data_IF_393838969805
#
_entry.id   IF_393838969805
#
_cell.length_a   1.000
_cell.length_b   1.000
_cell.length_c   1.000
_cell.angle_alpha   90.00
_cell.angle_beta   90.00
_cell.angle_gamma   90.00
#
_symmetry.space_group_name_H-M   'P 1'
#
loop_
_entity.id
_entity.type
_entity.pdbx_description
1 polymer ?
#
# COMPACT_ATOMS: atom_id res chain seq x y z
N UNK A 1 6.19 -20.02 1.48
CA UNK A 1 6.25 -18.66 1.60
C UNK A 1 6.09 -17.82 2.35
N UNK A 2 6.37 -17.18 2.80
CA UNK A 2 6.57 -16.04 3.98
C UNK A 2 5.20 -14.81 3.50
N UNK A 3 4.17 -14.79 4.58
CA UNK A 3 3.33 -13.90 4.04
C UNK A 3 3.33 -12.33 5.12
N UNK A 4 3.56 -11.45 5.30
CA UNK A 4 3.56 -9.87 6.49
C UNK A 4 2.53 -9.56 6.04
N UNK A 5 1.77 -9.16 6.91
CA UNK A 5 0.93 -8.34 7.08
C UNK A 5 1.01 -6.85 8.13
N UNK A 6 0.74 -6.23 7.46
CA UNK A 6 1.78 -4.63 8.16
C UNK A 6 0.68 -3.35 8.20
N UNK A 7 0.13 -2.87 9.25
CA UNK A 7 -0.92 -2.06 9.20
C UNK A 7 -1.24 -1.29 10.21
N UNK A 8 -0.67 0.34 10.32
CA UNK A 8 -1.20 1.00 11.84
C UNK A 8 -2.45 1.07 11.63
N UNK A 9 -3.35 1.20 12.80
CA UNK A 9 -4.14 1.05 13.18
C UNK A 9 -4.84 2.32 14.39
N UNK A 10 -6.05 2.90 14.69
CA UNK A 10 -6.21 3.37 16.35
C UNK A 10 -6.34 2.38 16.77
N UNK A 11 -7.17 2.80 18.39
CA UNK A 11 -6.77 1.91 19.58
C UNK A 11 -8.23 1.41 19.34
N UNK A 12 -9.15 1.88 18.53
CA UNK A 12 -10.68 0.92 18.31
C UNK A 12 -10.55 -0.03 17.20
N UNK A 13 -9.25 0.06 16.54
CA UNK A 13 -9.53 -0.67 15.19
C UNK A 13 -9.57 -0.27 14.03
N UNK A 14 -9.38 1.31 14.11
CA UNK A 14 -9.55 1.64 12.30
C UNK A 14 -8.31 1.98 11.85
N UNK A 15 -8.31 2.01 10.38
CA UNK A 15 -7.30 2.00 9.83
C UNK A 15 -7.22 3.43 8.96
N UNK A 16 -8.36 3.62 8.55
CA UNK A 16 -8.53 4.65 8.00
C UNK A 16 -10.22 5.53 8.22
N UNK A 17 -10.49 7.01 7.82
CA UNK A 17 -11.85 7.37 7.88
C UNK A 17 -12.95 6.91 6.80
N UNK A 18 -12.05 7.26 5.73
CA UNK A 18 -12.98 6.74 4.28
C UNK A 18 -11.98 6.04 3.22
N UNK A 19 -12.51 5.27 1.91
CA UNK A 19 -12.09 4.18 1.19
C UNK A 19 -10.67 5.17 0.93
N UNK A 20 -10.31 6.84 0.33
CA UNK A 20 -9.56 7.42 -0.16
C UNK A 20 -8.59 7.90 0.62
N UNK A 21 -8.95 7.72 2.23
CA UNK A 21 -8.11 8.01 3.05
C UNK A 21 -6.48 8.49 3.34
N UNK A 22 -5.93 9.35 2.98
CA UNK A 22 -4.16 9.59 3.03
C UNK A 22 -3.96 9.42 4.73
N UNK A 23 -3.24 8.03 4.99
CA UNK A 23 -2.75 8.37 6.01
C UNK A 23 -1.94 8.98 6.99
N UNK A 24 -2.81 10.38 7.32
CA UNK A 24 -1.62 11.56 7.26
C UNK A 24 -1.44 11.32 9.19
N UNK A 25 -2.51 10.88 9.72
CA UNK A 25 -2.67 10.63 11.81
C UNK A 25 -1.27 9.70 11.89
N UNK A 26 -0.56 8.94 11.11
CA UNK A 26 0.49 8.31 11.00
C UNK A 26 1.69 8.87 11.51
N UNK A 27 2.65 8.26 12.87
CA UNK A 27 3.54 8.69 13.20
C UNK A 27 4.62 9.07 12.01
N UNK A 28 5.81 9.63 12.47
CA UNK A 28 7.26 9.50 11.66
C UNK A 28 7.53 8.20 11.71
N UNK A 29 7.53 7.58 12.87
CA UNK A 29 7.81 6.41 13.28
C UNK A 29 7.52 4.94 12.52
N UNK A 30 5.81 5.16 12.20
CA UNK A 30 5.35 4.26 11.68
C UNK A 30 5.49 4.40 10.09
N UNK A 31 5.77 5.18 9.55
CA UNK A 31 6.28 5.08 7.93
C UNK A 31 7.95 4.67 7.94
N UNK A 32 8.51 5.02 9.03
CA UNK A 32 9.66 4.71 9.14
C UNK A 32 9.58 3.19 8.94
N UNK A 33 9.29 2.84 9.84
CA UNK A 33 8.97 1.17 9.90
C UNK A 33 8.80 0.41 9.07
N UNK A 34 7.36 0.86 8.74
CA UNK A 34 6.60 0.32 6.94
C UNK A 34 7.33 0.83 5.87
N UNK A 35 8.34 1.18 5.89
CA UNK A 35 9.40 1.45 4.64
C UNK A 35 10.24 0.63 4.77
N UNK A 36 11.04 0.45 6.20
CA UNK A 36 12.10 -0.57 6.00
C UNK A 36 11.41 -2.08 6.02
N UNK A 37 10.34 -2.57 6.66
CA UNK A 37 9.98 -3.49 6.30
C UNK A 37 9.24 -4.02 5.21
N UNK A 38 9.19 -3.20 4.66
CA UNK A 38 8.19 -3.37 2.60
C UNK A 38 9.28 -3.27 1.99
N UNK A 39 10.51 -2.40 2.29
CA UNK A 39 12.05 -2.81 1.10
C UNK A 39 12.60 -3.61 1.58
N UNK A 40 12.54 -4.56 3.09
CA UNK A 40 13.15 -5.78 2.93
C UNK A 40 12.18 -6.89 2.55
N UNK A 41 11.13 -6.51 2.24
CA UNK A 41 9.88 -7.75 1.45
C UNK A 41 10.65 -7.97 0.11
N UNK A 42 10.67 -6.78 -0.38
CA UNK A 42 10.73 -6.25 -2.07
C UNK A 42 9.45 -6.32 -2.47
N UNK A 43 8.57 -6.40 -2.03
CA UNK A 43 7.09 -6.79 -3.01
C UNK A 43 5.78 -6.09 -1.90
N UNK A 44 5.18 -5.07 -2.63
CA UNK A 44 3.87 -4.85 -1.47
C UNK A 44 2.45 -5.45 -2.09
N UNK A 45 1.77 -5.40 -1.75
CA UNK A 45 0.23 -5.81 -1.73
C UNK A 45 -0.60 -5.52 -1.60
N UNK A 46 -1.45 -4.33 -2.08
CA UNK A 46 -2.24 -3.80 -1.79
C UNK A 46 -3.39 -3.76 -2.60
N UNK A 47 -4.89 -2.89 -2.13
CA UNK A 47 -5.58 -2.30 -3.20
C UNK A 47 -5.60 -1.00 -3.68
N UNK A 48 -6.61 -0.79 -5.13
CA UNK A 48 -6.00 0.28 -6.17
C UNK A 48 -6.38 1.69 -5.13
N UNK A 49 -7.54 1.59 -4.05
CA UNK A 49 -7.77 2.54 -3.12
C UNK A 49 -6.54 2.98 -2.80
N UNK A 50 -6.17 1.85 -1.97
CA UNK A 50 -4.99 2.26 -1.05
C UNK A 50 -3.59 3.14 -2.05
N UNK A 51 -3.36 2.32 -3.27
CA UNK A 51 -2.48 2.93 -3.97
C UNK A 51 -2.80 4.02 -4.68
N UNK A 52 -3.57 4.83 -4.60
CA UNK A 52 -4.61 6.04 -5.02
C UNK A 52 -4.01 7.04 -4.17
N UNK A 53 -3.73 6.54 -3.01
CA UNK A 53 -4.01 7.78 -1.70
C UNK A 53 -2.54 8.22 -1.92
N UNK A 54 -1.26 7.52 -2.69
CA UNK A 54 -0.06 7.66 -2.20
C UNK A 54 0.51 8.80 -3.92
N UNK A 55 1.05 9.80 -3.87
CA UNK A 55 1.20 10.49 -5.42
C UNK A 55 2.18 9.96 -6.31
N UNK A 56 2.61 8.59 -5.82
CA UNK A 56 3.63 7.63 -7.07
C UNK A 56 3.60 6.46 -6.01
N UNK A 57 3.94 5.36 -6.96
CA UNK A 57 4.43 4.11 -6.69
C UNK A 57 5.90 3.95 -5.48
N UNK A 58 5.51 2.87 -4.83
CA UNK A 58 6.54 2.73 -3.76
C UNK A 58 8.03 1.82 -4.28
N UNK A 59 8.96 3.19 -4.67
CA UNK A 59 10.30 2.97 -5.08
C UNK A 59 10.91 1.87 -3.88
N UNK A 60 11.65 1.04 -5.03
CA UNK A 60 12.26 -0.20 -4.52
C UNK A 60 12.04 -1.18 -4.46
N UNK A 61 10.41 -1.44 -4.76
CA UNK A 61 9.50 -2.26 -4.42
C UNK A 61 8.88 -2.79 -5.60
N UNK A 62 8.66 -4.16 -5.82
CA UNK A 62 7.38 -4.76 -6.96
C UNK A 62 6.02 -4.23 -6.16
N UNK A 63 4.94 -3.31 -6.81
CA UNK A 63 3.76 -2.76 -6.19
C UNK A 63 2.94 -4.37 -6.99
N UNK A 64 2.44 -4.83 -6.36
CA UNK A 64 1.43 -5.61 -6.69
C UNK A 64 -0.04 -5.01 -6.36
N UNK A 65 -1.37 -4.84 -7.11
CA UNK A 65 -1.85 -3.56 -7.33
C UNK A 65 -3.62 -4.32 -7.22
N UNK A 66 -4.13 -4.88 -6.59
CA UNK A 66 -5.40 -5.51 -6.43
C UNK A 66 -6.67 -4.55 -7.36
N UNK A 67 -7.09 -4.26 -8.39
CA UNK A 67 -8.43 -3.56 -9.17
C UNK A 67 -9.39 -4.25 -9.33
N UNK A 68 -10.28 -3.95 -9.97
CA UNK A 68 -11.41 -4.17 -10.47
C UNK A 68 -11.49 -3.47 -11.80
N UNK A 69 -10.80 -2.91 -11.79
CA UNK A 69 -11.19 -2.04 -13.30
C UNK A 69 -10.19 -2.86 -14.51
N UNK A 70 -10.63 -2.91 -15.63
CA UNK A 70 -10.76 -4.26 -16.39
C UNK A 70 -9.51 -4.08 -17.14
N UNK A 71 -8.93 -2.67 -17.69
CA UNK A 71 -7.84 -1.85 -18.27
C UNK A 71 -6.81 -1.15 -17.72
N UNK A 72 -6.35 -1.14 -16.47
CA UNK A 72 -5.37 -0.25 -16.08
C UNK A 72 -4.88 0.07 -16.59
N UNK A 73 -4.29 1.63 -16.40
CA UNK A 73 -2.96 2.01 -17.40
C UNK A 73 -1.51 1.43 -17.11
N UNK A 74 -0.73 0.87 -18.00
CA UNK A 74 0.39 0.51 -17.21
C UNK A 74 1.07 1.68 -16.37
N UNK A 75 1.40 0.97 -15.18
CA UNK A 75 2.47 1.91 -14.51
C UNK A 75 3.99 1.15 -14.46
N UNK A 76 5.34 2.24 -14.14
CA UNK A 76 6.53 1.67 -14.44
C UNK A 76 6.59 0.71 -12.73
N UNK A 77 7.04 -0.53 -12.22
CA UNK A 77 7.17 -1.14 -11.30
C UNK A 77 5.79 -1.64 -10.22
N UNK A 78 4.64 -1.45 -11.21
CA UNK A 78 3.30 -1.88 -10.72
C UNK A 78 2.93 -3.20 -11.96
N UNK A 79 2.30 -4.08 -11.14
CA UNK A 79 1.81 -5.29 -11.66
C UNK A 79 0.32 -5.04 -11.31
N UNK A 80 -0.60 -4.53 -12.36
CA UNK A 80 -2.44 -4.85 -12.17
C UNK A 80 -2.69 -6.31 -11.58
N UNK A 81 -3.00 -6.45 -10.58
CA UNK A 81 -4.10 -7.99 -10.57
C UNK A 81 -5.69 -7.63 -10.82
N UNK A 82 -6.00 -8.56 -10.86
CA UNK A 82 -7.83 -8.42 -11.20
C UNK A 82 -8.48 -9.03 -9.93
N UNK A 83 -9.12 -7.90 -9.08
CA UNK A 83 -9.49 -8.45 -7.46
C UNK A 83 -11.02 -9.46 -8.05
#
# INVERSE_FOLDING_TARGET
>A
MKIIMIMAMTLDGKIAKSSDHFPDWTSKEDKKYFAKVSKEAGVVIMGDKTFFTFPAPLKDRLNVVFTLEENPKPVAGVKWVKG
#
